data_IF_589137543214
#
_entry.id   IF_589137543214
#
_cell.length_a   1.000
_cell.length_b   1.000
_cell.length_c   1.000
_cell.angle_alpha   90.00
_cell.angle_beta   90.00
_cell.angle_gamma   90.00
#
_symmetry.space_group_name_H-M   'P 1'
#
loop_
_entity.id
_entity.type
_entity.pdbx_description
1 polymer ?
#
# COMPACT_ATOMS: atom_id res chain seq x y z
N UNK A 1 -12.20 -18.22 -15.32
CA UNK A 1 -11.68 -17.46 -14.33
C UNK A 1 -12.09 -17.45 -13.17
N UNK A 2 -11.23 -17.55 -12.15
CA UNK A 2 -11.27 -17.77 -10.77
C UNK A 2 -11.16 -16.09 -9.92
N UNK A 3 -12.82 -15.93 -9.53
CA UNK A 3 -13.00 -14.92 -8.70
C UNK A 3 -12.06 -15.30 -7.53
N UNK A 4 -10.92 -14.54 -7.24
CA UNK A 4 -10.36 -14.14 -6.10
C UNK A 4 -10.97 -13.21 -4.93
N UNK A 5 -11.99 -14.18 -4.07
CA UNK A 5 -12.75 -13.93 -3.56
C UNK A 5 -11.63 -12.67 -2.75
N UNK A 6 -11.79 -11.74 -1.79
CA UNK A 6 -11.47 -10.43 -1.13
C UNK A 6 -11.35 -11.93 0.35
N UNK A 7 -9.46 -11.46 0.95
CA UNK A 7 -9.81 -12.28 2.42
C UNK A 7 -10.33 -11.33 3.42
N UNK A 8 -11.82 -12.26 3.89
CA UNK A 8 -12.57 -11.53 4.83
C UNK A 8 -12.58 -10.55 5.77
N UNK A 9 -11.08 -11.01 6.06
CA UNK A 9 -10.08 -10.41 7.37
C UNK A 9 -8.41 -10.75 7.00
N UNK A 10 -8.21 -9.13 7.42
CA UNK A 10 -6.47 -8.93 7.01
C UNK A 10 -5.69 -9.09 8.10
N UNK A 11 -6.13 -9.75 10.11
CA UNK A 11 -5.87 -9.54 10.87
C UNK A 11 -4.81 -8.23 11.31
N UNK A 12 -3.38 -8.81 11.49
CA UNK A 12 -2.34 -7.84 11.77
C UNK A 12 -1.89 -7.29 10.61
N UNK A 13 -1.93 -6.01 10.51
CA UNK A 13 -1.42 -5.51 9.03
C UNK A 13 0.04 -4.63 9.47
N UNK A 14 1.21 -4.88 8.73
CA UNK A 14 2.05 -4.55 9.08
C UNK A 14 2.38 -3.02 7.25
N UNK A 15 2.13 -1.93 7.69
CA UNK A 15 2.75 -1.18 6.27
C UNK A 15 4.17 -0.67 6.01
N UNK A 16 4.78 -0.30 5.41
CA UNK A 16 6.18 -0.38 5.37
C UNK A 16 6.29 1.01 4.19
N UNK A 17 7.23 2.04 5.06
CA UNK A 17 7.27 3.44 4.28
C UNK A 17 6.20 4.59 4.99
N UNK A 18 6.42 5.90 5.42
CA UNK A 18 5.76 6.76 5.30
C UNK A 18 5.64 7.81 4.37
N UNK A 19 5.59 7.44 2.89
CA UNK A 19 5.31 8.14 2.06
C UNK A 19 4.09 8.38 1.74
N UNK A 20 3.93 8.68 0.72
CA UNK A 20 2.21 9.29 -0.04
C UNK A 20 1.51 7.81 -0.31
N UNK A 21 2.32 6.77 -0.20
CA UNK A 21 1.61 5.39 -0.77
C UNK A 21 1.26 4.68 0.63
N UNK A 22 2.26 4.73 1.39
CA UNK A 22 2.47 4.34 2.80
C UNK A 22 1.48 4.61 3.84
N UNK A 23 1.36 6.29 3.76
CA UNK A 23 -0.03 6.72 4.71
C UNK A 23 -0.95 6.88 4.50
N UNK A 24 -1.33 6.29 2.45
CA UNK A 24 -2.58 5.98 2.19
C UNK A 24 -2.75 4.62 2.78
N UNK A 25 -2.74 3.67 2.33
CA UNK A 25 -2.87 1.94 2.72
C UNK A 25 -2.74 2.01 4.11
N UNK A 26 -2.29 3.16 5.15
CA UNK A 26 -2.11 2.88 6.52
C UNK A 26 -4.02 3.91 6.98
N UNK A 27 -4.05 4.86 6.81
CA UNK A 27 -5.44 5.31 6.60
C UNK A 27 -6.76 4.17 6.39
N UNK A 28 -6.41 3.71 5.27
CA UNK A 28 -7.27 2.69 4.58
C UNK A 28 -7.82 1.69 5.35
N UNK A 29 -6.67 1.19 5.87
CA UNK A 29 -6.70 0.33 6.74
C UNK A 29 -7.08 0.45 8.18
N UNK A 30 -6.79 2.10 9.02
CA UNK A 30 -7.11 2.12 9.81
C UNK A 30 -8.44 2.42 9.82
N UNK A 31 -9.50 2.54 8.93
CA UNK A 31 -10.55 3.16 8.74
C UNK A 31 -11.20 1.56 8.69
N UNK A 32 -11.05 0.21 9.09
CA UNK A 32 -11.31 -0.98 8.97
C UNK A 32 -10.51 -1.61 10.41
N UNK A 33 -10.06 -1.21 11.45
CA UNK A 33 -10.30 -1.70 12.83
C UNK A 33 -11.24 -1.62 13.42
N UNK A 34 -11.10 -3.02 14.06
CA UNK A 34 -12.18 -3.67 15.09
C UNK A 34 -13.14 -4.39 13.77
N UNK A 35 -13.08 -4.30 12.49
CA UNK A 35 -14.02 -5.29 11.41
C UNK A 35 -13.19 -6.37 10.75
N UNK A 36 -12.59 -5.71 9.80
CA UNK A 36 -11.38 -6.31 8.76
C UNK A 36 -10.11 -6.54 9.51
N UNK A 37 -9.71 -6.04 9.81
CA UNK A 37 -8.04 -5.59 10.68
C UNK A 37 -8.21 -5.20 12.53
N UNK A 38 -7.05 -6.06 12.65
CA UNK A 38 -7.54 -6.36 13.92
C UNK A 38 -6.38 -5.39 14.79
N UNK A 39 -5.38 -4.83 13.56
CA UNK A 39 -4.40 -3.95 14.32
C UNK A 39 -3.91 -3.43 13.05
N UNK A 40 -2.92 -1.82 12.85
CA UNK A 40 -2.24 -1.56 11.75
C UNK A 40 -0.84 -1.11 12.94
N UNK A 41 0.50 -1.21 11.78
CA UNK A 41 1.85 -0.68 12.44
C UNK A 41 2.23 0.02 11.21
N UNK A 42 2.88 1.03 11.26
CA UNK A 42 3.07 2.04 10.00
C UNK A 42 4.95 2.02 10.22
N UNK A 43 5.76 1.09 10.18
CA UNK A 43 7.34 1.29 9.53
C UNK A 43 7.55 2.29 9.20
N UNK A 44 8.47 3.72 9.23
CA UNK A 44 8.62 4.77 8.39
C UNK A 44 9.91 4.71 7.59
N UNK A 45 10.52 3.63 8.12
CA UNK A 45 12.29 3.70 8.05
C UNK A 45 13.24 4.44 8.65
N UNK A 46 14.71 4.13 8.39
CA UNK A 46 15.62 4.67 9.07
C UNK A 46 15.93 6.35 9.16
N UNK A 47 15.76 7.44 8.15
CA UNK A 47 15.33 8.47 7.84
C UNK A 47 13.81 9.63 8.21
N UNK A 48 13.03 8.22 8.63
CA UNK A 48 11.26 9.03 8.77
C UNK A 48 11.23 9.63 9.75
N UNK A 49 10.73 10.67 9.67
CA UNK A 49 10.20 11.50 11.28
C UNK A 49 8.71 11.62 11.02
N UNK A 50 8.10 12.12 12.57
CA UNK A 50 6.96 12.64 12.70
C UNK A 50 6.13 14.02 11.92
N UNK A 51 4.88 13.19 11.32
CA UNK A 51 4.49 14.49 10.46
C UNK A 51 3.44 14.58 10.76
N UNK A 52 2.61 15.54 10.30
CA UNK A 52 0.62 15.84 11.10
C UNK A 52 0.01 14.65 10.45
N UNK A 53 0.38 13.88 9.51
CA UNK A 53 -0.47 12.59 9.13
C UNK A 53 -0.19 11.49 9.71
N UNK A 54 1.43 11.32 10.12
CA UNK A 54 1.95 10.12 11.00
C UNK A 54 0.97 10.45 12.74
N UNK A 55 1.02 11.48 13.03
CA UNK A 55 0.26 11.51 14.52
C UNK A 55 -1.29 11.90 13.93
N UNK A 56 -1.99 12.21 12.70
CA UNK A 56 -3.10 11.86 12.37
C UNK A 56 -3.39 10.19 12.00
N UNK A 57 -2.36 9.22 12.10
CA UNK A 57 -2.48 7.78 12.21
C UNK A 57 -2.54 7.20 13.75
N UNK A 58 -1.67 8.09 14.41
CA UNK A 58 -1.54 7.67 16.05
C UNK A 58 -2.74 7.84 16.13
N UNK A 59 -3.66 8.93 16.36
CA UNK A 59 -4.79 8.99 16.39
C UNK A 59 -6.26 8.81 16.37
N UNK A 60 -5.71 7.95 15.07
CA UNK A 60 -6.71 6.89 14.63
C UNK A 60 -6.58 5.28 14.94
N UNK A 61 -5.56 5.07 16.02
CA UNK A 61 -5.18 3.90 16.48
C UNK A 61 -4.07 3.02 15.74
N UNK A 62 -3.73 3.75 14.83
CA UNK A 62 -2.22 2.78 14.25
C UNK A 62 -0.97 3.44 15.17
N UNK A 63 -0.10 1.70 14.86
CA UNK A 63 1.82 2.06 15.54
C UNK A 63 1.90 2.75 14.92
N UNK A 64 2.22 3.81 15.05
CA UNK A 64 3.71 4.44 14.08
C UNK A 64 5.00 4.21 14.94
N UNK A 65 5.89 3.60 14.08
CA UNK A 65 7.22 3.53 13.94
C UNK A 65 8.30 4.23 12.86
N UNK A 66 9.11 4.93 13.76
CA UNK A 66 9.67 5.87 13.02
C UNK A 66 11.50 5.90 13.24
N UNK A 67 12.22 6.22 12.18
CA UNK A 67 13.38 6.42 12.46
C UNK A 67 14.60 4.61 12.72
N UNK A 68 13.62 4.02 12.79
CA UNK A 68 14.40 2.52 12.05
C UNK A 68 13.57 1.90 11.35
N UNK A 69 14.72 0.74 10.90
CA UNK A 69 14.15 -0.34 9.69
C UNK A 69 14.50 -1.34 10.35
N UNK A 70 14.30 -1.82 12.02
CA UNK A 70 14.17 -2.74 12.65
C UNK A 70 12.93 -3.03 13.24
N UNK A 71 12.12 -4.04 12.46
CA UNK A 71 11.02 -4.70 12.08
C UNK A 71 10.34 -5.22 13.12
N UNK A 72 9.64 -5.29 14.51
CA UNK A 72 9.31 -6.37 15.54
C UNK A 72 7.99 -6.83 15.25
N UNK A 73 7.79 -7.85 15.92
CA UNK A 73 6.41 -8.46 15.92
C UNK A 73 6.13 -9.52 14.97
N UNK A 74 4.55 -9.67 14.65
CA UNK A 74 4.11 -10.57 13.84
C UNK A 74 3.12 -10.23 13.26
N UNK A 75 2.56 -10.34 11.89
CA UNK A 75 1.65 -9.75 11.01
C UNK A 75 1.44 -10.79 9.92
N UNK A 76 0.47 -10.71 10.04
CA UNK A 76 -0.52 -11.54 8.78
C UNK A 76 -0.53 -11.15 7.72
N UNK A 77 -0.23 -10.09 7.36
CA UNK A 77 0.00 -9.34 6.11
C UNK A 77 0.89 -7.97 5.86
N UNK A 78 2.02 -7.71 5.42
CA UNK A 78 2.73 -6.46 4.77
C UNK A 78 2.40 -6.05 3.71
N UNK A 79 2.08 -4.62 3.80
CA UNK A 79 2.04 -4.06 2.39
C UNK A 79 3.16 -2.93 2.63
N UNK A 80 3.85 -2.95 1.21
CA UNK A 80 5.53 -2.16 1.39
C UNK A 80 4.71 -1.16 -0.22
N UNK A 81 5.56 0.15 0.45
CA UNK A 81 5.43 1.21 -0.54
C UNK A 81 6.66 0.93 -1.60
N UNK A 82 6.26 1.51 -2.47
CA UNK A 82 7.05 1.28 -3.98
C UNK A 82 8.49 1.48 -4.00
N UNK A 83 8.72 2.81 -3.11
CA UNK A 83 10.14 3.34 -2.83
C UNK A 83 11.01 2.41 -1.82
N UNK A 84 10.31 1.13 -1.55
CA UNK A 84 11.01 0.16 -0.73
C UNK A 84 11.79 -0.55 -1.46
N UNK A 85 12.61 -0.89 -1.75
CA UNK A 85 13.08 -2.12 -2.78
C UNK A 85 13.51 -3.60 -2.11
N UNK A 86 13.00 -4.60 -2.18
CA UNK A 86 12.99 -6.11 -2.19
C UNK A 86 14.11 -6.60 -1.76
N UNK A 87 15.56 -6.02 -1.84
CA UNK A 87 16.70 -6.73 -2.00
C UNK A 87 16.81 -5.72 -0.28
N UNK A 88 16.42 -4.91 0.34
CA UNK A 88 16.75 -4.56 1.50
C UNK A 88 16.74 -4.71 2.81
N UNK A 89 17.04 -4.72 3.74
CA UNK A 89 17.25 -4.79 4.80
C UNK A 89 15.84 -5.19 5.48
N UNK A 90 15.50 -3.76 5.37
CA UNK A 90 13.95 -3.33 5.55
C UNK A 90 13.21 -4.35 5.04
N UNK A 91 12.81 -4.84 3.96
CA UNK A 91 12.42 -5.39 3.54
C UNK A 91 12.44 -6.69 3.96
N UNK A 92 13.61 -7.44 4.03
CA UNK A 92 13.66 -8.47 4.57
C UNK A 92 13.31 -8.51 6.00
N UNK A 93 13.52 -7.83 7.06
CA UNK A 93 12.93 -7.53 8.32
C UNK A 93 11.08 -7.97 8.35
N UNK A 94 10.99 -7.12 7.68
CA UNK A 94 9.12 -7.20 7.51
C UNK A 94 8.88 -8.52 6.75
N UNK A 95 9.61 -8.69 5.92
CA UNK A 95 9.16 -10.38 5.59
C UNK A 95 9.86 -11.18 6.75
N UNK A 96 10.60 -11.38 7.23
CA UNK A 96 10.80 -12.66 8.39
C UNK A 96 9.57 -12.35 9.81
N UNK A 97 8.54 -11.03 9.87
CA UNK A 97 7.80 -10.58 10.67
C UNK A 97 6.75 -11.26 9.81
N UNK A 98 6.22 -11.74 8.99
CA UNK A 98 5.14 -11.30 8.28
C UNK A 98 4.75 -12.59 7.44
N UNK A 99 3.19 -12.68 7.25
CA UNK A 99 2.83 -14.36 6.90
C UNK A 99 3.28 -13.79 5.27
N UNK A 100 2.73 -12.71 4.84
CA UNK A 100 2.35 -12.46 3.16
C UNK A 100 3.13 -11.01 3.45
N UNK A 101 3.93 -10.73 2.19
CA UNK A 101 4.49 -9.37 1.51
C UNK A 101 3.84 -9.11 0.25
N UNK A 102 3.39 -7.96 0.08
CA UNK A 102 2.80 -7.53 -1.24
C UNK A 102 3.09 -6.07 -1.22
N UNK A 103 3.41 -5.81 -2.61
CA UNK A 103 3.10 -4.25 -2.79
C UNK A 103 2.06 -3.65 -2.80
N UNK A 104 1.96 -2.26 -2.63
CA UNK A 104 0.95 -1.07 -2.50
C UNK A 104 0.06 -1.24 -3.84
N UNK A 105 0.47 -1.54 -5.04
CA UNK A 105 -0.61 -2.19 -6.32
C UNK A 105 -1.43 -2.86 -6.53
N UNK A 106 -0.38 -4.09 -5.79
CA UNK A 106 -1.37 -5.55 -5.58
C UNK A 106 -1.85 -5.22 -4.68
N UNK A 107 -2.25 -4.71 -3.62
CA UNK A 107 -2.83 -4.32 -2.29
C UNK A 107 -4.30 -3.39 -2.94
N UNK A 108 -4.11 -2.60 -3.53
CA UNK A 108 -4.78 -2.40 -3.93
C UNK A 108 -6.03 -2.95 -5.01
N UNK A 109 -4.94 -3.22 -5.78
CA UNK A 109 -5.41 -4.44 -6.93
C UNK A 109 -6.94 -5.42 -6.01
N UNK A 110 -6.35 -6.04 -5.23
CA UNK A 110 -6.91 -6.72 -4.12
C UNK A 110 -8.23 -6.03 -3.48
N UNK A 111 -8.36 -4.88 -2.99
CA UNK A 111 -9.36 -4.58 -2.15
C UNK A 111 -10.46 -3.94 -3.04
N UNK A 112 -9.93 -3.69 -4.53
CA UNK A 112 -10.89 -3.22 -5.47
C UNK A 112 -10.33 -4.27 -7.05
N UNK A 113 -11.01 -4.92 -6.93
CA UNK A 113 -10.53 -6.20 -7.99
C UNK A 113 -11.03 -5.68 -9.75
N UNK A 114 -11.87 -5.29 -9.44
CA UNK A 114 -12.88 -4.69 -10.56
C UNK A 114 -12.35 -3.97 -11.52
N UNK A 115 -12.24 -3.86 -13.21
CA UNK A 115 -11.96 -2.93 -14.03
C UNK A 115 -10.37 -2.55 -13.61
N UNK A 116 -9.38 -2.94 -13.48
CA UNK A 116 -8.06 -2.97 -13.91
C UNK A 116 -7.55 -3.01 -15.58
N UNK A 117 -6.65 -1.97 -15.87
CA UNK A 117 -6.29 -2.14 -16.92
C UNK A 117 -4.53 -1.99 -16.76
N UNK A 118 -3.96 -2.76 -16.70
CA UNK A 118 -2.19 -2.71 -16.61
C UNK A 118 -1.73 -2.45 -17.80
N UNK A 119 -0.45 -1.60 -17.71
CA UNK A 119 0.42 -0.82 -18.28
C UNK A 119 1.84 -1.68 -18.18
N UNK A 120 2.20 -2.03 -18.95
CA UNK A 120 4.08 -2.18 -18.71
C UNK A 120 5.02 -1.77 -20.15
N UNK A 121 6.18 -1.76 -19.49
CA UNK A 121 7.14 -1.43 -21.20
C UNK A 121 8.33 -0.87 -20.59
N UNK A 122 9.20 -1.23 -21.34
CA UNK A 122 10.25 -0.20 -21.39
C UNK A 122 10.29 1.52 -21.32
N UNK A 123 9.65 2.63 -22.24
CA UNK A 123 9.08 3.09 -22.35
C UNK A 123 7.79 3.54 -22.78
N UNK A 124 6.99 5.15 -22.46
CA UNK A 124 5.99 5.39 -22.75
C UNK A 124 4.91 4.97 -22.02
N UNK A 125 5.40 4.29 -20.86
CA UNK A 125 4.14 3.77 -19.89
C UNK A 125 3.25 4.78 -19.68
N UNK A 126 3.70 6.11 -18.96
CA UNK A 126 2.96 7.03 -18.07
C UNK A 126 2.35 7.77 -19.26
N UNK A 127 2.99 8.19 -20.56
CA UNK A 127 2.10 8.69 -21.70
C UNK A 127 0.81 7.46 -22.01
N UNK A 128 0.77 6.31 -22.35
CA UNK A 128 0.16 5.10 -22.75
C UNK A 128 -1.06 5.03 -21.47
N UNK A 129 -0.76 5.63 -20.28
CA UNK A 129 -1.82 5.64 -19.32
C UNK A 129 -2.58 6.88 -19.04
N UNK A 130 -1.86 7.71 -18.97
CA UNK A 130 -2.87 9.01 -19.54
C UNK A 130 -3.76 8.59 -20.19
N UNK A 131 -2.71 9.12 -21.50
CA UNK A 131 -4.00 8.71 -23.30
C UNK A 131 -5.13 7.51 -22.22
N UNK A 132 -4.83 6.25 -21.82
CA UNK A 132 -6.09 5.59 -21.74
C UNK A 132 -7.09 5.46 -20.82
N UNK A 133 -7.07 6.37 -19.68
CA UNK A 133 -7.39 6.84 -19.14
C UNK A 133 -8.42 7.83 -19.06
N UNK A 134 -7.94 9.51 -20.68
CA UNK A 134 -8.78 10.14 -20.99
C UNK A 134 -9.46 9.58 -22.13
N UNK A 135 -9.09 8.65 -22.74
CA UNK A 135 -10.14 7.99 -23.75
C UNK A 135 -11.62 6.92 -23.10
N UNK A 136 -10.85 6.76 -22.07
CA UNK A 136 -12.10 5.78 -21.25
C UNK A 136 -13.29 7.28 -20.02
N UNK A 137 -12.69 8.04 -20.28
CA UNK A 137 -13.27 9.29 -19.87
C UNK A 137 -14.53 9.55 -20.62
N UNK A 138 -13.83 9.65 -21.77
CA UNK A 138 -14.29 10.26 -23.07
C UNK A 138 -15.55 9.19 -23.41
N UNK A 139 -15.16 8.15 -23.11
CA UNK A 139 -16.26 6.85 -23.35
C UNK A 139 -17.70 6.98 -21.95
N UNK A 140 -17.29 8.06 -21.14
CA UNK A 140 -18.33 8.10 -20.13
C UNK A 140 -18.03 7.26 -18.98
N UNK A 141 -16.94 6.23 -18.77
CA UNK A 141 -16.51 5.27 -17.90
C UNK A 141 -15.75 6.32 -16.32
N UNK A 142 -16.07 6.08 -15.38
CA UNK A 142 -15.27 6.95 -14.17
C UNK A 142 -14.01 5.89 -14.48
N UNK A 143 -12.78 6.61 -14.43
CA UNK A 143 -10.98 6.00 -14.68
C UNK A 143 -10.59 6.65 -13.92
N UNK A 144 -9.12 6.59 -13.67
CA UNK A 144 -7.91 7.15 -13.05
C UNK A 144 -7.36 6.51 -12.88
N UNK A 145 -6.56 7.18 -12.88
CA UNK A 145 -4.60 6.78 -13.35
C UNK A 145 -4.16 6.23 -11.67
N UNK A 146 -3.09 5.56 -11.56
CA UNK A 146 -2.64 4.79 -10.61
C UNK A 146 -1.26 4.22 -10.90
N UNK A 147 -0.69 4.29 -9.74
CA UNK A 147 1.36 4.26 -10.04
C UNK A 147 1.81 5.25 -10.11
N UNK A 148 2.95 5.32 -10.14
CA UNK A 148 4.41 5.90 -10.27
C UNK A 148 4.11 6.73 -11.48
N UNK A 149 3.13 7.48 -11.59
CA UNK A 149 2.55 8.70 -12.65
C UNK A 149 2.71 9.78 -11.62
N UNK A 150 4.15 10.64 -12.34
CA UNK A 150 4.45 12.15 -11.68
C UNK A 150 3.55 13.02 -11.80
N UNK A 151 3.01 13.53 -11.05
CA UNK A 151 2.29 14.90 -10.27
C UNK A 151 3.39 15.97 -10.51
#
# INVERSE_FOLDING_TARGET
>A
MSQQTQPSHIGRALVLGAGKSGIAVAEYLAARLGDRVDSVTLYGGATSRPTEKTRELEAAGVRVVLGTEDVEGSYDLAVSSPGISEFSAFFSAAKACSSEVIGEPEFAWRESPDSWVGITGTNGKTTTTTLACELLRAAGMDAETVGNIGT
#
